data_IF_809351568783
#
_entry.id   IF_809351568783
#
_cell.length_a   1.000
_cell.length_b   1.000
_cell.length_c   1.000
_cell.angle_alpha   90.00
_cell.angle_beta   90.00
_cell.angle_gamma   90.00
#
_symmetry.space_group_name_H-M   'P 1'
#
loop_
_entity.id
_entity.type
_entity.pdbx_description
1 polymer ?
#
# COMPACT_ATOMS: atom_id res chain seq x y z
N UNK A 1 28.13 -49.22 17.63
CA UNK A 1 26.61 -49.04 17.49
C UNK A 1 26.48 -47.28 16.81
N UNK A 2 26.27 -47.52 15.46
CA UNK A 2 26.23 -46.36 14.73
C UNK A 2 24.69 -45.82 14.88
N UNK A 3 24.65 -44.87 15.06
CA UNK A 3 23.16 -43.74 15.57
C UNK A 3 22.74 -44.03 14.00
N UNK A 4 21.52 -44.70 13.52
CA UNK A 4 20.82 -44.35 11.93
C UNK A 4 20.94 -43.03 11.73
N UNK A 5 21.71 -43.06 10.69
CA UNK A 5 21.46 -41.22 10.16
C UNK A 5 19.99 -41.21 9.75
N UNK A 6 19.22 -42.19 9.16
CA UNK A 6 17.89 -42.02 8.63
C UNK A 6 17.08 -41.96 9.53
N UNK A 7 16.81 -41.80 10.80
CA UNK A 7 15.71 -41.63 11.74
C UNK A 7 14.86 -40.13 11.01
N UNK A 8 13.78 -41.28 10.36
CA UNK A 8 12.42 -40.25 10.10
C UNK A 8 12.64 -39.03 9.76
N UNK A 9 12.79 -39.18 7.97
CA UNK A 9 12.18 -37.45 7.22
C UNK A 9 11.05 -37.59 7.88
N UNK A 10 10.38 -36.43 8.09
CA UNK A 10 9.02 -36.29 8.18
C UNK A 10 8.11 -36.26 7.25
N UNK A 11 7.44 -36.52 6.86
CA UNK A 11 6.39 -36.58 5.50
C UNK A 11 5.95 -35.05 5.13
N UNK A 12 6.63 -34.50 4.87
CA UNK A 12 6.31 -33.36 4.43
C UNK A 12 5.53 -33.27 3.27
N UNK A 13 4.50 -33.56 3.29
CA UNK A 13 2.82 -34.10 1.93
C UNK A 13 3.23 -32.84 1.15
N UNK A 14 3.67 -32.71 0.34
CA UNK A 14 3.39 -31.46 -0.57
C UNK A 14 2.72 -31.41 -1.03
N UNK A 15 0.71 -30.79 -0.74
CA UNK A 15 -0.32 -30.91 -1.49
C UNK A 15 -0.66 -29.85 -1.59
N UNK A 16 -1.79 -29.61 -2.43
CA UNK A 16 -2.57 -28.33 -2.77
C UNK A 16 -2.76 -27.52 -1.49
N UNK A 17 -2.82 -27.89 -0.19
CA UNK A 17 -3.11 -27.42 0.56
C UNK A 17 -2.07 -26.55 1.27
N UNK A 18 -0.55 -26.86 0.65
CA UNK A 18 0.36 -25.88 0.99
C UNK A 18 0.27 -24.80 0.16
N UNK A 19 -0.69 -24.84 -0.60
CA UNK A 19 -0.47 -23.47 -0.91
C UNK A 19 -1.35 -22.31 -0.22
N UNK A 20 -0.35 -21.68 0.35
CA UNK A 20 -0.98 -20.17 0.87
C UNK A 20 -1.52 -18.99 0.06
N UNK A 21 -2.71 -18.63 0.25
CA UNK A 21 -3.03 -17.42 -0.46
C UNK A 21 -3.36 -16.34 0.45
N UNK A 22 -2.44 -15.12 0.12
CA UNK A 22 -2.77 -13.98 1.04
C UNK A 22 -3.66 -12.94 0.79
N UNK A 23 -4.51 -12.84 1.45
CA UNK A 23 -5.55 -11.81 1.18
C UNK A 23 -5.56 -10.27 1.25
N UNK A 24 -6.26 -9.44 0.63
CA UNK A 24 -5.97 -8.12 1.06
C UNK A 24 -4.57 -7.38 0.88
N UNK A 25 -4.37 -6.87 2.46
CA UNK A 25 -3.33 -6.48 2.40
C UNK A 25 -1.76 -7.28 3.19
N UNK A 26 -2.26 -8.55 3.23
CA UNK A 26 -1.87 -9.76 3.80
C UNK A 26 -0.32 -9.56 3.23
N UNK A 27 -0.42 -9.32 1.63
CA UNK A 27 1.01 -9.80 0.80
C UNK A 27 1.86 -8.53 0.98
N UNK A 28 1.46 -7.61 1.47
CA UNK A 28 2.54 -6.12 1.83
C UNK A 28 2.59 -6.44 3.07
N UNK A 29 1.90 -6.58 3.94
CA UNK A 29 2.99 -7.00 4.90
C UNK A 29 3.41 -8.02 5.23
N UNK A 30 3.47 -9.36 4.89
CA UNK A 30 4.19 -10.81 4.92
C UNK A 30 5.58 -10.17 3.64
N UNK A 31 5.48 -9.37 3.03
CA UNK A 31 6.69 -8.97 1.68
C UNK A 31 6.78 -7.53 1.70
N UNK A 32 6.79 -6.42 2.58
CA UNK A 32 7.36 -5.11 2.16
C UNK A 32 8.29 -4.86 1.64
N UNK A 33 9.65 -5.61 1.24
CA UNK A 33 10.21 -5.21 0.27
C UNK A 33 9.85 -4.95 -1.08
N UNK A 34 8.91 -6.00 -1.37
CA UNK A 34 8.06 -6.28 -2.95
C UNK A 34 7.36 -4.53 -2.81
N UNK A 35 7.16 -4.05 -2.12
CA UNK A 35 6.04 -2.75 -2.42
C UNK A 35 7.07 -1.66 -1.69
N UNK A 36 7.53 -1.75 -0.66
CA UNK A 36 8.46 -0.24 -0.51
C UNK A 36 9.72 -0.16 -0.52
N UNK A 37 10.34 -1.51 -0.83
CA UNK A 37 12.20 -1.22 -1.60
C UNK A 37 12.91 -1.84 -0.20
N UNK A 38 11.90 -2.29 0.83
CA UNK A 38 13.13 -2.46 1.92
C UNK A 38 11.83 -2.83 3.44
N UNK A 39 13.08 -2.37 4.40
CA UNK A 39 12.30 -2.14 6.36
C UNK A 39 13.08 -1.20 6.64
N UNK A 40 14.13 -0.42 5.70
CA UNK A 40 15.16 0.15 6.47
C UNK A 40 15.18 1.81 6.32
N UNK A 41 15.72 2.76 7.12
CA UNK A 41 15.40 4.39 6.48
C UNK A 41 15.25 4.49 5.59
N UNK A 42 15.37 4.25 3.86
CA UNK A 42 15.19 4.33 2.99
C UNK A 42 13.18 3.92 2.84
N UNK A 43 13.12 2.84 3.07
CA UNK A 43 12.03 2.16 2.92
C UNK A 43 10.81 3.04 4.05
N UNK A 44 11.27 3.58 5.29
CA UNK A 44 10.82 4.59 6.26
C UNK A 44 10.33 5.80 5.03
N UNK A 45 11.31 6.36 4.86
CA UNK A 45 10.99 7.93 3.74
C UNK A 45 10.15 7.08 2.53
N UNK A 46 10.16 6.13 2.25
CA UNK A 46 9.38 6.09 0.88
C UNK A 46 8.05 5.82 1.20
N UNK A 47 7.45 5.63 2.38
CA UNK A 47 6.13 5.53 3.06
C UNK A 47 5.45 6.97 2.73
N UNK A 48 6.18 8.08 3.39
CA UNK A 48 5.94 9.86 3.70
C UNK A 48 6.28 9.89 2.45
N UNK A 49 7.16 9.58 1.31
CA UNK A 49 7.13 9.88 -0.35
C UNK A 49 5.99 9.52 -1.27
N UNK A 50 5.35 8.20 -0.60
CA UNK A 50 3.93 7.63 -1.34
C UNK A 50 2.41 8.83 -0.78
N UNK A 51 3.18 9.18 0.05
CA UNK A 51 1.73 10.64 0.35
C UNK A 51 1.94 11.65 -0.02
N UNK A 52 3.43 12.00 0.22
CA UNK A 52 3.25 13.36 -0.39
C UNK A 52 3.37 13.69 -2.30
N UNK A 53 3.39 12.66 -2.53
CA UNK A 53 3.45 12.27 -3.93
C UNK A 53 2.02 12.30 -4.35
N UNK A 54 1.06 11.79 -3.48
CA UNK A 54 -0.74 12.09 -4.27
C UNK A 54 -0.40 13.58 -3.59
N UNK A 55 -0.29 14.14 -3.00
CA UNK A 55 -0.76 15.41 -2.77
C UNK A 55 0.12 16.38 -3.91
N UNK A 56 0.99 16.08 -4.60
CA UNK A 56 1.64 16.60 -5.40
C UNK A 56 1.10 16.83 -6.79
N UNK A 57 0.50 15.09 -6.86
CA UNK A 57 -0.43 15.34 -7.96
C UNK A 57 -1.77 16.20 -7.89
N UNK A 58 -2.26 16.56 -6.83
CA UNK A 58 -3.23 17.36 -6.58
C UNK A 58 -2.67 18.57 -7.01
N UNK A 59 -1.15 19.18 -6.80
CA UNK A 59 -0.66 19.96 -7.12
C UNK A 59 -0.56 20.84 -8.25
N UNK A 60 -0.08 19.53 -9.23
CA UNK A 60 0.24 19.11 -10.77
C UNK A 60 -1.05 19.33 -11.63
N UNK A 61 -2.20 19.04 -11.00
CA UNK A 61 -3.27 19.23 -11.50
C UNK A 61 -3.80 20.30 -11.52
N UNK A 62 -3.52 21.18 -10.88
CA UNK A 62 -3.59 22.48 -10.45
C UNK A 62 -4.92 23.01 -9.18
N UNK A 63 -5.19 21.77 -8.75
CA UNK A 63 -6.62 21.69 -7.67
C UNK A 63 -5.87 22.19 -6.19
N UNK A 64 -4.43 21.56 -5.87
CA UNK A 64 -3.78 22.20 -4.23
C UNK A 64 -2.93 23.55 -4.68
N UNK A 65 -2.43 24.42 -3.58
CA UNK A 65 -1.21 25.22 -3.55
C UNK A 65 -0.63 25.19 -2.59
N UNK A 66 -0.87 24.42 -1.61
CA UNK A 66 -0.21 24.33 -0.24
C UNK A 66 -0.45 22.87 0.04
N UNK A 67 0.71 22.54 0.25
CA UNK A 67 1.25 21.46 0.81
C UNK A 67 1.83 21.80 2.61
N UNK A 68 1.57 20.78 3.42
CA UNK A 68 2.26 21.59 4.79
C UNK A 68 2.33 19.46 5.54
N UNK A 69 4.14 19.52 5.63
CA UNK A 69 4.14 17.91 6.02
C UNK A 69 5.07 18.15 7.39
N UNK A 70 4.70 17.87 8.41
CA UNK A 70 4.86 17.77 9.80
C UNK A 70 5.05 16.31 10.66
N UNK A 71 6.69 16.25 11.50
CA UNK A 71 6.97 15.30 12.12
C UNK A 71 6.18 15.20 13.68
N UNK A 72 5.13 14.69 13.90
CA UNK A 72 4.41 15.00 15.21
C UNK A 72 5.66 14.35 16.05
N UNK A 73 5.07 14.62 17.46
CA UNK A 73 6.10 14.47 18.92
C UNK A 73 5.70 12.63 19.19
N UNK A 74 5.15 12.07 18.71
CA UNK A 74 5.05 10.58 18.60
C UNK A 74 5.77 9.87 17.50
N UNK A 75 6.23 10.89 16.57
CA UNK A 75 7.13 10.02 15.78
C UNK A 75 6.72 9.66 14.17
N UNK A 76 5.26 9.99 14.33
CA UNK A 76 4.24 9.79 13.40
C UNK A 76 4.35 11.10 12.02
N UNK A 77 4.29 10.76 10.61
CA UNK A 77 4.37 11.97 9.86
C UNK A 77 2.61 12.35 9.38
N UNK A 78 2.73 13.31 9.40
CA UNK A 78 1.21 14.40 8.75
C UNK A 78 1.75 14.85 7.62
N UNK A 79 1.11 14.20 6.59
CA UNK A 79 0.91 15.44 5.27
C UNK A 79 -0.56 15.87 4.79
N UNK A 80 -0.47 16.90 5.27
CA UNK A 80 -1.99 17.70 4.78
C UNK A 80 -1.87 18.92 3.36
N UNK A 81 -2.58 18.94 2.74
CA UNK A 81 -2.99 19.20 1.12
C UNK A 81 -4.72 19.52 1.43
N UNK A 82 -4.34 20.69 0.51
CA UNK A 82 -5.95 21.71 0.08
C UNK A 82 -6.47 21.64 -1.11
N UNK A 83 -5.77 19.86 -1.75
CA UNK A 83 -6.84 19.53 -3.22
C UNK A 83 -8.10 19.03 -2.77
N UNK A 84 -8.57 18.72 -3.94
CA UNK A 84 -10.15 18.48 -4.20
C UNK A 84 -10.56 17.19 -2.84
N UNK A 85 -9.23 16.42 -2.18
CA UNK A 85 -9.65 15.33 -0.88
C UNK A 85 -9.84 14.12 -1.84
N UNK A 86 -9.96 13.27 -0.72
CA UNK A 86 -10.44 11.54 -1.51
C UNK A 86 -11.89 11.59 -1.52
N UNK A 87 -12.07 11.02 -2.48
CA UNK A 87 -13.56 10.73 -2.75
C UNK A 87 -14.31 9.98 -1.19
N UNK A 88 -15.38 10.35 -0.80
CA UNK A 88 -15.96 9.37 0.17
C UNK A 88 -17.45 8.53 0.23
N UNK A 89 -17.99 8.86 -0.78
CA UNK A 89 -18.90 7.92 -1.21
C UNK A 89 -19.15 6.68 -1.49
N UNK A 90 -19.92 5.89 -1.35
CA UNK A 90 -19.86 4.74 -1.94
C UNK A 90 -18.86 4.08 -3.12
N UNK A 91 -18.91 3.49 -3.22
CA UNK A 91 -17.47 3.19 -4.53
C UNK A 91 -18.85 1.90 -5.52
N UNK A 92 -19.35 2.63 -6.68
CA UNK A 92 -20.07 1.72 -7.31
C UNK A 92 -20.10 0.22 -7.81
N UNK A 93 -18.88 0.12 -7.49
CA UNK A 93 -18.70 -1.76 -7.22
C UNK A 93 -18.77 -2.41 -6.06
N UNK A 94 -18.58 -1.61 -4.89
CA UNK A 94 -18.66 -2.04 -3.55
C UNK A 94 -19.48 -1.03 -2.89
N UNK A 95 -21.03 -1.11 -2.91
CA UNK A 95 -21.70 0.48 -2.50
C UNK A 95 -21.73 0.10 -1.38
N UNK A 96 -21.56 -0.84 -0.04
CA UNK A 96 -21.23 -1.06 1.49
C UNK A 96 -19.64 -0.27 1.83
N UNK A 97 -19.05 -0.20 0.61
CA UNK A 97 -17.53 0.70 0.60
C UNK A 97 -17.73 2.21 0.70
N UNK A 98 -16.71 3.00 1.44
CA UNK A 98 -16.49 4.56 0.54
C UNK A 98 -15.31 4.02 -0.90
N UNK A 99 -15.28 4.90 -1.32
CA UNK A 99 -14.12 5.15 -2.40
C UNK A 99 -13.07 5.42 -1.20
N UNK A 100 -12.95 6.11 -0.33
CA UNK A 100 -11.71 5.79 0.61
C UNK A 100 -11.12 4.43 1.29
N UNK A 101 -12.34 3.63 1.76
CA UNK A 101 -12.07 2.52 1.84
C UNK A 101 -11.38 1.47 1.13
N UNK A 102 -11.58 1.69 -0.51
CA UNK A 102 -11.48 0.58 -1.86
C UNK A 102 -9.99 1.26 -1.93
N UNK A 103 -9.56 2.23 -1.59
CA UNK A 103 -8.30 2.98 -2.46
C UNK A 103 -7.32 2.36 -1.06
N UNK A 104 -7.94 2.48 0.56
CA UNK A 104 -6.73 2.43 1.24
C UNK A 104 -6.47 0.69 1.54
N UNK A 105 -7.54 0.30 1.43
CA UNK A 105 -7.29 -1.48 1.60
C UNK A 105 -7.71 -2.62 0.73
N UNK A 106 -7.24 -2.03 -0.87
CA UNK A 106 -7.65 -2.96 -2.10
C UNK A 106 -6.41 -2.35 -2.77
N UNK A 107 -5.51 -3.13 -3.21
CA UNK A 107 -3.99 -3.07 -3.89
C UNK A 107 -4.64 -2.88 -5.74
N UNK A 108 -3.86 -2.18 -6.41
CA UNK A 108 -4.08 -1.69 -7.50
C UNK A 108 -5.90 -0.79 -7.68
N UNK A 109 -5.86 -0.10 -6.91
CA UNK A 109 -7.12 0.76 -6.59
C UNK A 109 -6.86 2.19 -6.65
N UNK A 110 -7.59 2.96 -7.52
CA UNK A 110 -7.34 4.42 -7.66
C UNK A 110 -7.96 5.02 -9.07
N UNK A 111 -7.64 6.16 -9.41
CA UNK A 111 -8.46 7.17 -10.32
C UNK A 111 -7.11 7.70 -11.29
N UNK A 112 -6.05 7.09 -10.97
CA UNK A 112 -5.11 7.67 -12.08
C UNK A 112 -5.09 6.32 -13.52
N UNK A 113 -5.27 5.64 -13.59
CA UNK A 113 -5.31 4.25 -14.63
C UNK A 113 -5.88 4.72 -16.11
N UNK A 114 -6.76 6.03 -15.98
CA UNK A 114 -7.46 6.42 -17.14
C UNK A 114 -6.93 7.78 -17.70
N UNK A 115 -6.12 8.53 -16.99
CA UNK A 115 -5.63 10.11 -17.72
C UNK A 115 -6.51 10.84 -17.67
N UNK A 116 -8.12 10.47 -16.84
CA UNK A 116 -9.18 11.64 -16.94
C UNK A 116 -9.63 12.17 -15.38
N UNK A 117 -8.59 11.84 -14.48
CA UNK A 117 -8.57 12.29 -12.91
C UNK A 117 -7.63 13.40 -12.81
N UNK A 118 -6.33 12.26 -13.33
CA UNK A 118 -4.81 13.70 -13.60
C UNK A 118 -4.53 13.45 -15.07
N UNK A 119 -3.91 14.15 -15.82
CA UNK A 119 -3.43 14.29 -17.14
C UNK A 119 -2.06 13.84 -16.81
N UNK A 120 -1.23 14.02 -15.76
CA UNK A 120 -0.07 13.81 -15.59
C UNK A 120 -0.36 13.41 -13.84
N UNK A 121 -0.01 12.07 -13.41
CA UNK A 121 1.11 11.86 -12.68
C UNK A 121 2.19 10.86 -12.16
N UNK A 122 2.77 11.08 -10.86
CA UNK A 122 3.53 10.55 -10.37
C UNK A 122 3.39 8.79 -10.44
N UNK A 123 2.20 8.61 -9.74
CA UNK A 123 1.61 7.16 -9.64
C UNK A 123 0.94 6.63 -10.41
#
# INVERSE_FOLDING_TARGET
MASDLLSAARDDTYDASSIEVLEGLEPVRKRPGMYIGGTDERALHHLVAEVLDNSMDEAVAGHANRIEVELLADYSVMVRDNGRGIPVDPHPKFPDKSALEVILCTLHSGGKFSGKAYQTSGG
#
